data_IF_814007950235
#
_entry.id   IF_814007950235
#
_cell.length_a   1.000
_cell.length_b   1.000
_cell.length_c   1.000
_cell.angle_alpha   90.00
_cell.angle_beta   90.00
_cell.angle_gamma   90.00
#
_symmetry.space_group_name_H-M   'P 1'
#
loop_
_entity.id
_entity.type
_entity.pdbx_description
1 polymer ?
#
# COMPACT_ATOMS: atom_id res chain seq x y z
N UNK A 1 5.61 -4.54 19.37
CA UNK A 1 6.69 -3.68 18.55
C UNK A 1 7.03 -3.98 17.65
N UNK A 2 7.97 -5.35 17.58
CA UNK A 2 8.30 -5.97 16.33
C UNK A 2 7.35 -6.31 14.57
N UNK A 3 5.97 -6.76 15.05
CA UNK A 3 5.29 -6.92 14.00
C UNK A 3 4.57 -5.40 13.50
N UNK A 4 4.51 -4.42 14.25
CA UNK A 4 4.24 -3.17 13.44
C UNK A 4 5.17 -2.55 12.28
N UNK A 5 6.50 -2.64 12.91
CA UNK A 5 7.75 -2.41 12.40
C UNK A 5 7.89 -3.42 11.18
N UNK A 6 8.06 -4.84 11.76
CA UNK A 6 8.35 -5.60 10.14
C UNK A 6 7.08 -5.56 8.99
N UNK A 7 5.56 -5.30 9.86
CA UNK A 7 4.44 -5.16 8.77
C UNK A 7 4.91 -3.18 7.94
N UNK A 8 4.91 -2.45 8.99
CA UNK A 8 5.44 -1.41 7.99
C UNK A 8 6.42 -1.50 6.66
N UNK A 9 7.70 -2.45 6.98
CA UNK A 9 8.44 -2.74 6.35
C UNK A 9 8.21 -3.32 5.12
N UNK A 10 7.31 -4.52 5.39
CA UNK A 10 7.12 -4.80 3.74
C UNK A 10 5.66 -4.06 3.51
N UNK A 11 5.05 -3.96 3.94
CA UNK A 11 3.96 -2.59 3.55
C UNK A 11 4.62 -1.62 2.45
N UNK A 12 5.23 -0.85 2.98
CA UNK A 12 6.21 -0.07 2.31
C UNK A 12 7.59 -0.59 0.87
N UNK A 13 7.22 -1.42 0.87
CA UNK A 13 8.38 -2.41 -0.37
C UNK A 13 9.47 -2.56 0.06
N UNK A 14 9.96 -2.55 1.49
CA UNK A 14 11.38 -2.13 1.57
C UNK A 14 12.12 -3.36 2.05
N UNK A 15 11.22 -4.65 1.74
CA UNK A 15 11.69 -6.04 1.84
C UNK A 15 11.72 -6.46 0.02
N UNK A 16 12.10 -7.09 -0.47
CA UNK A 16 11.44 -7.50 -1.99
C UNK A 16 10.88 -8.78 -1.64
N UNK A 17 10.51 -9.00 -2.80
CA UNK A 17 9.57 -10.10 -3.44
C UNK A 17 10.77 -11.34 -3.35
N UNK A 18 10.39 -12.51 -2.86
CA UNK A 18 11.04 -13.82 -2.86
C UNK A 18 11.83 -13.63 -1.32
N UNK A 19 12.08 -12.87 -0.84
CA UNK A 19 13.22 -12.67 0.10
C UNK A 19 12.93 -12.95 1.24
N UNK A 20 14.37 -13.93 1.69
CA UNK A 20 13.99 -15.18 2.89
C UNK A 20 14.19 -14.02 4.19
N UNK A 21 13.69 -14.80 4.91
CA UNK A 21 13.78 -14.03 6.22
C UNK A 21 13.95 -14.95 7.62
N UNK A 22 15.34 -14.77 8.69
CA UNK A 22 15.49 -16.02 9.12
C UNK A 22 14.77 -15.24 10.88
N UNK A 23 14.25 -15.95 12.00
CA UNK A 23 13.94 -15.46 13.26
C UNK A 23 15.09 -14.70 13.91
N UNK A 24 16.13 -15.31 13.23
CA UNK A 24 17.33 -15.15 14.32
C UNK A 24 17.72 -13.17 13.67
N UNK A 25 18.01 -13.69 12.61
CA UNK A 25 17.31 -12.20 11.84
C UNK A 25 17.00 -11.30 11.83
N UNK A 26 15.60 -11.41 12.08
CA UNK A 26 13.95 -10.37 12.79
C UNK A 26 14.55 -10.23 13.72
N UNK A 27 15.45 -10.76 15.15
CA UNK A 27 15.73 -10.92 16.46
C UNK A 27 17.06 -9.34 16.51
N UNK A 28 17.62 -9.96 15.80
CA UNK A 28 19.07 -9.20 15.49
C UNK A 28 18.71 -7.68 14.85
N UNK A 29 17.96 -7.89 13.92
CA UNK A 29 17.50 -6.21 13.50
C UNK A 29 16.67 -5.58 14.39
N UNK A 30 16.08 -6.05 14.88
CA UNK A 30 14.70 -5.39 15.77
C UNK A 30 15.53 -5.66 17.52
N UNK A 31 16.25 -5.93 17.66
CA UNK A 31 16.69 -6.12 19.06
C UNK A 31 15.82 -6.81 19.95
N UNK A 32 15.35 -8.05 19.68
CA UNK A 32 14.34 -8.52 20.43
C UNK A 32 14.87 -10.52 20.42
N UNK A 33 14.60 -10.76 21.47
CA UNK A 33 14.70 -12.48 21.30
C UNK A 33 13.60 -12.91 20.66
N UNK A 34 13.73 -14.45 20.41
CA UNK A 34 13.39 -15.52 19.18
C UNK A 34 11.41 -15.58 19.15
N UNK A 35 11.26 -15.20 20.56
CA UNK A 35 10.05 -15.28 20.90
C UNK A 35 8.86 -14.01 20.14
N UNK A 36 9.37 -13.06 20.43
CA UNK A 36 8.57 -11.90 19.94
C UNK A 36 8.65 -12.04 17.96
N UNK A 37 10.17 -12.36 17.80
CA UNK A 37 10.23 -12.42 16.26
C UNK A 37 9.37 -13.65 15.68
N UNK A 38 9.01 -14.68 16.44
CA UNK A 38 8.06 -15.92 16.10
C UNK A 38 6.95 -15.21 16.03
N UNK A 39 6.04 -14.85 17.05
CA UNK A 39 4.85 -14.72 16.79
C UNK A 39 5.04 -13.23 15.97
N UNK A 40 6.06 -12.12 15.83
CA UNK A 40 5.47 -11.46 14.37
C UNK A 40 5.08 -12.05 13.41
N UNK A 41 6.18 -13.09 12.64
CA UNK A 41 6.09 -13.92 11.79
C UNK A 41 5.00 -14.76 11.41
N UNK A 42 4.25 -15.57 12.75
CA UNK A 42 3.14 -16.26 12.86
C UNK A 42 1.92 -15.25 12.40
N UNK A 43 1.88 -13.71 12.75
CA UNK A 43 0.64 -12.87 12.40
C UNK A 43 0.68 -12.67 10.75
N UNK A 44 1.97 -11.94 10.43
CA UNK A 44 2.39 -12.03 9.46
C UNK A 44 2.23 -12.94 8.16
N UNK A 45 2.50 -14.14 8.69
CA UNK A 45 1.70 -15.70 7.67
C UNK A 45 -0.04 -15.36 7.84
N UNK A 46 -0.19 -15.36 8.29
CA UNK A 46 -1.73 -15.26 8.59
C UNK A 46 -2.43 -14.31 7.67
N UNK A 47 -1.58 -13.05 7.99
CA UNK A 47 -2.23 -11.69 6.85
C UNK A 47 -1.77 -11.85 5.84
N UNK A 48 -1.23 -13.03 5.44
CA UNK A 48 -0.40 -13.57 3.81
C UNK A 48 0.50 -12.48 2.98
N UNK A 49 1.44 -11.91 4.19
CA UNK A 49 2.51 -11.07 4.25
C UNK A 49 3.44 -11.39 4.14
N UNK A 50 3.57 -12.42 4.38
CA UNK A 50 4.65 -13.61 4.54
C UNK A 50 4.16 -15.11 3.61
N UNK A 51 5.09 -15.83 3.30
CA UNK A 51 5.14 -17.09 3.42
C UNK A 51 6.04 -18.57 3.97
N UNK A 52 5.02 -19.57 4.73
CA UNK A 52 6.04 -20.53 5.07
C UNK A 52 6.15 -21.81 4.72
N UNK A 53 7.29 -22.06 4.00
CA UNK A 53 7.55 -23.25 3.64
C UNK A 53 7.28 -24.52 4.49
N UNK A 54 7.09 -25.71 3.82
CA UNK A 54 7.31 -26.99 4.23
C UNK A 54 8.67 -27.82 5.22
N UNK A 55 9.70 -26.88 4.51
CA UNK A 55 10.90 -26.82 5.57
C UNK A 55 11.23 -25.88 6.43
N UNK A 56 9.97 -24.98 6.80
CA UNK A 56 10.12 -24.33 7.48
C UNK A 56 10.96 -22.56 6.99
N UNK A 57 10.92 -22.62 5.90
CA UNK A 57 11.71 -21.02 5.22
C UNK A 57 10.40 -19.83 5.34
N UNK A 58 11.02 -18.88 5.93
CA UNK A 58 10.04 -17.94 5.89
C UNK A 58 10.32 -16.75 4.65
N UNK A 59 9.64 -16.35 3.78
CA UNK A 59 9.83 -15.27 3.04
C UNK A 59 8.47 -14.60 2.27
N UNK A 60 9.04 -13.62 2.00
CA UNK A 60 7.62 -12.35 1.62
C UNK A 60 7.61 -13.34 0.00
N UNK A 61 5.92 -13.22 -0.17
CA UNK A 61 5.56 -14.08 -1.29
C UNK A 61 5.89 -13.14 -2.95
N UNK A 62 6.42 -14.09 -4.05
CA UNK A 62 6.45 -13.51 -5.30
C UNK A 62 4.74 -14.14 -5.73
N UNK A 63 3.94 -12.80 -6.30
CA UNK A 63 2.77 -12.90 -6.72
C UNK A 63 2.73 -13.45 -8.14
N UNK A 64 2.01 -14.40 -7.99
CA UNK A 64 1.51 -14.73 -9.38
C UNK A 64 0.51 -13.45 -10.51
N UNK A 65 0.48 -13.51 -11.10
CA UNK A 65 -0.08 -12.84 -12.40
C UNK A 65 -1.67 -12.71 -11.89
N UNK A 66 -2.35 -13.80 -11.98
CA UNK A 66 -3.58 -13.80 -10.82
C UNK A 66 -3.88 -13.44 -10.06
N UNK A 67 -2.79 -14.17 -9.01
CA UNK A 67 -3.18 -12.96 -7.57
C UNK A 67 -2.67 -11.47 -7.53
N UNK A 68 -2.40 -11.23 -8.43
CA UNK A 68 -1.99 -9.53 -8.68
C UNK A 68 -3.39 -9.13 -8.92
N UNK A 69 -3.78 -9.60 -10.26
CA UNK A 69 -5.04 -9.17 -10.80
C UNK A 69 -6.37 -9.35 -9.52
N UNK A 70 -6.40 -10.48 -8.62
CA UNK A 70 -7.08 -10.42 -7.65
C UNK A 70 -7.23 -9.55 -6.53
N UNK A 71 -5.85 -8.93 -6.29
CA UNK A 71 -5.53 -8.30 -5.10
C UNK A 71 -5.83 -6.49 -5.85
N UNK A 72 -5.77 -6.64 -7.08
CA UNK A 72 -6.73 -5.30 -7.68
C UNK A 72 -7.76 -5.49 -8.12
N UNK A 73 -8.62 -6.81 -8.23
CA UNK A 73 -10.33 -6.13 -7.97
C UNK A 73 -10.26 -6.10 -6.55
N UNK A 74 -10.14 -6.63 -5.59
CA UNK A 74 -10.24 -6.21 -4.54
C UNK A 74 -9.70 -4.57 -3.93
N UNK A 75 -9.04 -3.88 -4.21
CA UNK A 75 -8.68 -2.98 -4.17
C UNK A 75 -9.92 -2.00 -4.80
N UNK A 76 -10.07 -2.72 -6.14
CA UNK A 76 -11.13 -1.51 -7.21
C UNK A 76 -12.73 -1.28 -6.39
N UNK A 77 -12.85 -2.67 -5.87
CA UNK A 77 -14.23 -2.18 -4.71
C UNK A 77 -14.37 -1.85 -3.65
N UNK A 78 -13.27 -1.84 -2.76
CA UNK A 78 -12.83 -1.36 -1.39
C UNK A 78 -12.43 0.14 -1.82
N UNK A 79 -11.62 0.38 -2.56
CA UNK A 79 -10.77 1.92 -2.03
C UNK A 79 -11.78 3.30 -2.62
N UNK A 80 -12.67 3.04 -3.89
CA UNK A 80 -13.47 3.88 -4.60
C UNK A 80 -14.98 3.83 -3.66
N UNK A 81 -15.48 3.13 -2.81
CA UNK A 81 -16.37 2.98 -1.60
C UNK A 81 -15.79 3.44 -0.53
N UNK A 82 -14.54 3.66 -0.07
CA UNK A 82 -14.04 4.38 1.13
C UNK A 82 -13.80 5.41 0.69
N UNK A 83 -13.45 5.62 -0.53
CA UNK A 83 -13.32 7.11 -0.80
C UNK A 83 -14.65 8.29 -0.90
N UNK A 84 -15.87 7.31 -1.34
CA UNK A 84 -17.29 7.98 -1.68
C UNK A 84 -17.58 8.65 -0.44
N UNK A 85 -17.59 7.31 1.33
CA UNK A 85 -17.51 8.20 1.77
C UNK A 85 -16.61 9.11 2.89
N UNK A 86 -15.60 9.03 2.43
CA UNK A 86 -14.87 10.35 3.04
C UNK A 86 -15.32 11.45 2.35
N UNK A 87 -15.97 11.42 1.12
CA UNK A 87 -16.19 13.00 0.28
C UNK A 87 -17.07 14.39 1.37
N UNK A 88 -18.17 13.34 2.60
CA UNK A 88 -18.71 14.40 3.16
C UNK A 88 -18.51 15.08 3.95
N UNK A 89 -16.44 14.70 4.34
CA UNK A 89 -15.55 14.93 5.60
C UNK A 89 -14.66 15.60 4.49
N UNK A 90 -14.43 15.84 3.16
CA UNK A 90 -13.15 16.29 3.06
C UNK A 90 -13.42 17.79 2.88
N UNK A 91 -13.41 18.54 3.88
CA UNK A 91 -13.16 19.65 4.48
C UNK A 91 -11.53 20.31 3.79
N UNK A 92 -10.99 21.60 3.15
CA UNK A 92 -9.98 21.88 2.89
C UNK A 92 -8.52 21.76 3.79
N UNK A 93 -8.92 21.19 5.26
CA UNK A 93 -7.50 20.93 5.67
C UNK A 93 -7.17 19.52 5.32
N UNK A 94 -8.09 19.06 4.95
CA UNK A 94 -7.65 17.50 4.46
C UNK A 94 -7.34 17.81 2.80
N UNK A 95 -8.05 18.50 1.83
CA UNK A 95 -7.67 18.93 0.92
C UNK A 95 -6.14 19.10 0.78
N UNK A 96 -5.56 20.57 1.86
CA UNK A 96 -4.75 20.84 2.18
C UNK A 96 -3.10 19.58 2.08
N UNK A 97 -4.03 18.68 3.14
CA UNK A 97 -2.67 17.93 3.47
C UNK A 97 -2.44 16.49 2.51
N UNK A 98 -3.72 16.09 1.80
CA UNK A 98 -3.73 15.20 0.64
C UNK A 98 -2.41 16.07 -0.72
N UNK A 99 -2.90 17.40 -0.95
CA UNK A 99 -2.19 18.03 -1.86
C UNK A 99 -0.53 18.12 -1.45
N UNK A 100 -0.07 18.37 0.08
CA UNK A 100 1.14 18.39 0.97
C UNK A 100 1.65 17.08 0.31
N UNK A 101 0.98 15.86 0.83
CA UNK A 101 1.32 14.51 0.42
C UNK A 101 1.91 14.18 -0.87
N UNK A 102 0.91 14.68 -1.97
CA UNK A 102 1.58 14.41 -3.49
C UNK A 102 2.80 15.73 -3.45
N UNK A 103 2.61 16.55 -3.12
CA UNK A 103 4.32 17.25 -2.98
C UNK A 103 5.34 15.90 -2.64
N UNK A 104 5.38 15.26 -1.49
CA UNK A 104 6.13 14.17 -0.80
C UNK A 104 6.69 13.62 -2.28
N UNK A 105 5.00 12.97 -2.54
CA UNK A 105 5.61 11.85 -3.59
C UNK A 105 6.09 11.99 -4.75
N UNK A 106 6.28 13.38 -5.44
CA UNK A 106 6.79 14.21 -6.51
C UNK A 106 8.59 13.85 -6.37
N UNK A 107 8.61 14.46 -4.65
CA UNK A 107 9.90 14.72 -4.35
C UNK A 107 10.58 13.34 -4.51
N UNK A 108 9.94 11.82 -4.00
CA UNK A 108 10.50 11.00 -3.93
C UNK A 108 10.58 10.19 -5.25
N UNK A 109 9.75 10.30 -6.16
CA UNK A 109 9.75 10.26 -7.62
C UNK A 109 11.28 10.87 -7.88
N UNK A 110 11.76 12.05 -7.63
CA UNK A 110 12.51 13.12 -8.25
C UNK A 110 13.83 12.54 -8.08
N UNK A 111 13.92 12.30 -6.71
CA UNK A 111 15.14 11.53 -5.78
C UNK A 111 15.38 9.62 -5.79
N UNK A 112 14.86 9.40 -6.95
CA UNK A 112 14.26 7.88 -7.20
C UNK A 112 14.70 7.13 -5.84
N UNK A 113 13.48 7.75 -5.39
CA UNK A 113 13.25 6.63 -3.75
C UNK A 113 12.03 6.12 -3.96
N UNK A 114 12.14 4.59 -4.35
CA UNK A 114 11.07 3.72 -4.09
C UNK A 114 10.44 3.40 -3.26
N UNK A 115 10.92 3.31 -2.04
CA UNK A 115 10.65 3.52 -0.23
C UNK A 115 9.66 4.51 -0.04
N UNK A 116 9.90 5.47 0.03
CA UNK A 116 9.43 7.45 -0.43
C UNK A 116 8.15 7.37 -0.60
N UNK A 117 8.49 6.96 -2.53
CA UNK A 117 7.31 6.89 -3.31
C UNK A 117 6.21 6.34 -2.65
N UNK A 118 6.25 4.74 -2.50
CA UNK A 118 5.17 3.69 -2.02
C UNK A 118 4.76 4.08 -0.22
N UNK A 119 5.68 4.65 0.62
CA UNK A 119 4.60 5.17 1.87
C UNK A 119 4.58 6.44 1.41
N UNK A 120 4.87 7.23 0.74
CA UNK A 120 3.85 8.61 0.34
C UNK A 120 2.76 8.54 -0.02
N UNK A 121 2.71 7.40 -1.00
CA UNK A 121 0.84 6.96 -2.11
C UNK A 121 0.55 6.02 -1.13
N UNK A 122 0.54 5.13 -0.14
CA UNK A 122 -0.08 5.00 0.57
C UNK A 122 -0.37 5.72 1.94
N UNK A 123 0.38 6.52 2.69
CA UNK A 123 -0.33 7.54 3.38
C UNK A 123 -1.09 8.33 2.12
N UNK A 124 -0.87 9.16 1.33
CA UNK A 124 -2.32 9.40 0.93
C UNK A 124 -3.26 8.73 0.53
N UNK A 125 -3.87 7.95 0.47
CA UNK A 125 -5.09 7.24 0.39
C UNK A 125 -5.62 6.79 1.96
N UNK A 126 -4.78 6.44 2.60
CA UNK A 126 -5.03 6.25 3.81
C UNK A 126 -5.39 7.55 4.57
N UNK A 127 -4.72 8.74 4.71
CA UNK A 127 -5.28 9.77 4.81
C UNK A 127 -6.82 10.14 4.47
N UNK A 128 -6.85 9.86 2.96
CA UNK A 128 -8.75 10.12 2.91
C UNK A 128 -9.13 9.07 3.25
N UNK A 129 -9.37 7.96 3.37
CA UNK A 129 -10.03 6.70 3.60
C UNK A 129 -10.13 6.79 5.36
N UNK A 130 -9.20 7.43 6.16
CA UNK A 130 -9.33 7.46 8.02
C UNK A 130 -10.91 8.49 7.71
N UNK A 131 -11.34 9.02 6.61
CA UNK A 131 -12.43 9.47 6.99
C UNK A 131 -13.70 9.06 6.51
N UNK A 132 -14.17 8.56 6.01
CA UNK A 132 -15.15 7.10 5.73
C UNK A 132 -15.07 6.17 6.56
N UNK A 133 -14.99 6.81 7.90
CA UNK A 133 -15.70 6.62 9.34
C UNK A 133 -16.06 4.70 9.09
N UNK A 134 -15.39 4.05 7.94
CA UNK A 134 -15.83 2.67 8.02
C UNK A 134 -13.96 1.53 8.57
N UNK A 135 -13.64 1.26 9.28
CA UNK A 135 -12.93 0.66 9.93
C UNK A 135 -12.43 -0.47 9.51
N UNK A 136 -13.51 -1.57 9.29
CA UNK A 136 -13.75 -2.71 8.49
C UNK A 136 -13.01 -2.76 7.15
N UNK A 137 -13.53 -2.04 5.94
CA UNK A 137 -13.03 -1.53 5.22
C UNK A 137 -11.67 -1.30 5.20
N UNK A 138 -11.65 -0.04 5.98
CA UNK A 138 -9.96 0.08 5.98
C UNK A 138 -9.21 -1.03 6.02
N UNK A 139 -9.36 -1.76 7.11
CA UNK A 139 -8.74 -2.92 7.91
C UNK A 139 -8.53 -3.57 6.42
N UNK A 140 -9.72 -4.21 5.76
CA UNK A 140 -9.13 -4.82 5.05
C UNK A 140 -8.28 -4.51 3.41
N UNK A 141 -8.35 -3.22 3.02
CA UNK A 141 -7.73 -2.33 2.26
C UNK A 141 -6.16 -1.93 3.06
N UNK A 142 -6.08 -2.36 3.73
CA UNK A 142 -4.48 -2.27 4.52
C UNK A 142 -4.44 -3.84 4.46
N UNK A 143 -4.98 -4.71 4.14
CA UNK A 143 -4.61 -6.35 4.21
C UNK A 143 -3.74 -6.39 2.79
N UNK A 144 -4.44 -5.73 2.00
CA UNK A 144 -4.25 -6.33 0.75
C UNK A 144 -3.04 -5.13 0.51
N UNK A 145 -3.06 -3.90 0.73
CA UNK A 145 -1.23 -3.26 0.90
C UNK A 145 -0.74 -3.86 1.42
N UNK A 146 -0.28 -4.82 2.56
CA UNK A 146 0.50 -5.09 2.97
C UNK A 146 0.75 -6.09 2.46
N UNK A 147 0.01 -7.41 1.48
CA UNK A 147 0.38 -8.33 0.63
C UNK A 147 0.88 -8.15 -0.70
N UNK A 148 0.77 -6.88 -1.39
CA UNK A 148 1.07 -6.07 -2.23
C UNK A 148 2.47 -5.58 -1.97
N UNK A 149 2.39 -5.03 -0.80
CA UNK A 149 4.23 -3.96 -0.45
C UNK A 149 5.04 -4.46 -0.93
N UNK A 150 5.12 -6.01 -0.90
CA UNK A 150 7.15 -6.11 -1.98
C UNK A 150 7.08 -5.94 -3.56
N UNK A 151 5.55 -6.17 -4.11
CA UNK A 151 5.28 -6.47 -5.57
C UNK A 151 5.26 -4.90 -6.06
N UNK A 152 4.94 -3.78 -5.35
CA UNK A 152 5.02 -2.63 -5.27
C UNK A 152 6.35 -1.64 -5.46
N UNK A 153 7.63 -2.63 -4.95
CA UNK A 153 8.84 -1.92 -5.42
C UNK A 153 8.75 -2.50 -7.30
N UNK A 154 8.91 -3.65 -7.63
CA UNK A 154 8.69 -3.94 -8.83
C UNK A 154 8.07 -2.84 -9.80
N UNK A 155 6.68 -2.70 -9.44
CA UNK A 155 6.05 -1.50 -10.23
C UNK A 155 6.54 -0.04 -10.30
N UNK A 156 7.44 0.26 -8.95
CA UNK A 156 7.82 1.30 -9.46
C UNK A 156 8.84 1.79 -10.03
N UNK A 157 9.90 0.66 -10.01
CA UNK A 157 10.66 0.36 -11.32
C UNK A 157 10.35 0.75 -12.76
N UNK A 158 9.23 -0.10 -13.25
CA UNK A 158 8.28 0.24 -14.51
C UNK A 158 7.55 1.43 -14.66
N UNK A 159 7.18 2.30 -13.92
CA UNK A 159 6.08 3.47 -13.54
C UNK A 159 7.03 4.66 -14.78
N UNK A 160 6.43 5.12 -15.70
CA UNK A 160 6.45 6.57 -15.76
C UNK A 160 6.40 7.47 -15.45
N UNK A 161 7.65 8.05 -14.95
CA UNK A 161 7.68 9.30 -14.05
C UNK A 161 6.85 10.16 -14.34
N UNK A 162 6.62 10.66 -15.88
CA UNK A 162 5.38 12.00 -15.66
C UNK A 162 4.20 11.62 -15.30
N UNK A 163 3.58 10.28 -15.07
CA UNK A 163 2.34 10.06 -14.64
C UNK A 163 2.00 9.97 -13.31
N UNK A 164 2.97 9.72 -12.44
CA UNK A 164 2.74 9.25 -11.23
C UNK A 164 2.11 10.24 -10.45
N UNK A 165 1.76 11.87 -10.81
CA UNK A 165 0.85 12.23 -9.38
C UNK A 165 -0.07 13.15 -10.53
N UNK A 166 -0.94 11.81 -11.79
CA UNK A 166 -1.76 12.07 -12.80
C UNK A 166 -2.98 11.98 -11.85
N UNK A 167 -3.01 10.54 -11.23
CA UNK A 167 -4.27 10.29 -10.53
C UNK A 167 -4.80 10.57 -9.63
N UNK A 168 -3.90 11.23 -8.80
CA UNK A 168 -3.82 12.09 -7.15
C UNK A 168 -4.80 13.32 -7.48
N UNK A 169 -4.02 14.22 -8.71
CA UNK A 169 -4.67 15.44 -9.03
C UNK A 169 -6.01 15.18 -9.29
N UNK A 170 -6.50 14.00 -9.75
CA UNK A 170 -7.94 14.28 -10.31
C UNK A 170 -8.86 13.80 -8.83
N UNK A 171 -8.20 13.54 -8.14
CA UNK A 171 -9.19 12.78 -7.36
C UNK A 171 -9.14 14.30 -6.07
N UNK A 172 -7.86 14.75 -5.93
CA UNK A 172 -8.20 16.19 -5.71
C UNK A 172 -8.91 16.86 -5.92
N UNK A 173 -9.08 16.57 -7.47
CA UNK A 173 -9.96 18.16 -7.90
C UNK A 173 -11.32 17.33 -7.64
N UNK A 174 -11.53 16.22 -7.74
CA UNK A 174 -13.32 15.51 -7.67
C UNK A 174 -13.46 15.71 -6.25
N UNK A 175 -12.67 15.59 -5.01
CA UNK A 175 -12.64 16.36 -3.53
C UNK A 175 -13.42 17.62 -3.58
N UNK A 176 -12.77 18.86 -4.07
CA UNK A 176 -12.54 19.94 -4.58
C UNK A 176 -14.09 20.62 -4.71
N UNK A 177 -14.79 19.70 -5.86
CA UNK A 177 -15.76 19.74 -6.70
C UNK A 177 -16.76 19.37 -6.37
N UNK A 178 -16.45 18.08 -5.02
CA UNK A 178 -17.85 17.46 -4.35
C UNK A 178 -18.35 16.55 -5.74
N UNK A 179 -17.68 16.17 -6.43
CA UNK A 179 -17.85 15.10 -7.58
C UNK A 179 -17.58 13.87 -6.94
N UNK A 180 -19.08 12.82 -6.66
CA UNK A 180 -18.92 11.90 -5.59
C UNK A 180 -18.56 10.48 -7.39
N UNK A 181 -19.06 10.82 -8.34
CA UNK A 181 -18.79 9.86 -9.01
C UNK A 181 -17.74 9.62 -9.75
N UNK A 182 -17.14 11.17 -10.03
CA UNK A 182 -15.72 11.75 -10.47
C UNK A 182 -14.55 10.71 -9.71
N UNK A 183 -15.00 11.11 -8.46
CA UNK A 183 -14.15 10.56 -7.35
C UNK A 183 -13.68 8.78 -7.42
N UNK A 184 -14.97 8.48 -7.23
CA UNK A 184 -14.70 6.74 -8.00
C UNK A 184 -14.32 6.48 -9.00
N UNK A 185 -14.00 7.45 -10.04
CA UNK A 185 -13.64 7.09 -11.37
C UNK A 185 -12.15 6.97 -10.76
N UNK A 186 -11.80 8.48 -10.38
CA UNK A 186 -10.10 8.78 -10.25
C UNK A 186 -9.32 7.57 -9.63
N UNK A 187 -10.15 7.08 -8.14
CA UNK A 187 -9.33 6.17 -7.08
C UNK A 187 -9.47 4.74 -8.15
N UNK A 188 -10.69 4.59 -8.45
CA UNK A 188 -10.24 3.06 -9.19
C UNK A 188 -9.49 2.97 -10.50
N UNK A 189 -9.18 3.98 -11.50
CA UNK A 189 -7.98 4.17 -12.28
C UNK A 189 -6.69 4.51 -11.87
N UNK A 190 -6.55 5.24 -10.19
CA UNK A 190 -5.42 4.92 -9.74
C UNK A 190 -5.18 3.85 -9.00
N UNK A 191 -6.10 2.67 -8.27
CA UNK A 191 -5.37 1.89 -7.66
C UNK A 191 -5.45 0.57 -8.97
N UNK A 192 -5.76 0.62 -9.73
CA UNK A 192 -5.89 -0.25 -11.01
C UNK A 192 -4.71 -0.13 -12.36
N UNK A 193 -4.51 0.98 -12.49
CA UNK A 193 -3.33 1.39 -13.77
C UNK A 193 -1.75 0.88 -13.47
N UNK A 194 -1.42 0.83 -12.00
CA UNK A 194 -0.04 0.47 -11.59
C UNK A 194 -0.05 -0.81 -11.88
N UNK A 195 -1.19 -1.70 -11.53
CA UNK A 195 -1.44 -2.93 -11.47
C UNK A 195 -1.14 -3.77 -13.15
N UNK A 196 -2.04 -3.28 -13.89
CA UNK A 196 -2.16 -3.36 -15.02
C UNK A 196 -0.38 -3.73 -15.97
N UNK A 197 0.28 -3.04 -15.33
CA UNK A 197 1.78 -3.09 -15.86
C UNK A 197 2.62 -4.22 -15.05
N UNK A 198 2.14 -4.62 -14.40
CA UNK A 198 2.79 -5.71 -13.42
C UNK A 198 2.72 -6.96 -14.78
N UNK A 199 1.05 -7.34 -14.77
CA UNK A 199 0.59 -8.22 -15.28
C UNK A 199 0.91 -8.66 -17.11
N UNK A 200 2.00 -7.69 -17.27
CA UNK A 200 2.54 -7.75 -18.81
C UNK A 200 4.04 -7.85 -18.97
#
# INVERSE_FOLDING_TARGET
MVYRRLRGEIMHGQIAPGSALTLRGIGKRFDVSMTPAREAVRRLVAEGALSLSSSGRVSTPELSNDRIEELAALRALLEPELSARALPRAHMALIERLQSINGQISQAVAKQDAVGYIKSNLDFHRTLYLRAQAPAMLAMAETVWLQMGPTMRSLYAKLERTEIPRHHKLIVAALKAGDEPGLRVAVRADVTHGLRMLAQ
#
